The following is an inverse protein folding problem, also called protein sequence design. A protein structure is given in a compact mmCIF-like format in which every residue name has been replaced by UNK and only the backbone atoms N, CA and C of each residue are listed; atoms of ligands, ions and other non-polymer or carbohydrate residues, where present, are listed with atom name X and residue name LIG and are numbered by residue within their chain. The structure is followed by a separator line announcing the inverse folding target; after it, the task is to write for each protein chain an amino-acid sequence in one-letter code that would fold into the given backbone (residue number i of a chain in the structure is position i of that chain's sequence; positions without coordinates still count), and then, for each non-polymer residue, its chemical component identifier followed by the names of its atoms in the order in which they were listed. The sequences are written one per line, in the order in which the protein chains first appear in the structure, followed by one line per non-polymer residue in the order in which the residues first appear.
data_IF_676080671299
#
_entry.id   IF_676080671299
#
_cell.length_a   1.000
_cell.length_b   1.000
_cell.length_c   1.000
_cell.angle_alpha   90.00
_cell.angle_beta   90.00
_cell.angle_gamma   90.00
#
_symmetry.space_group_name_H-M   'P 1'
#
loop_
_entity.id
_entity.type
_entity.pdbx_description
1 polymer ?
#
# COMPACT_ATOMS: atom_id res chain seq x y z
N UNK A 1 35.75 49.76 16.46
CA UNK A 1 34.89 48.67 16.41
C UNK A 1 35.39 47.92 17.21
N UNK A 2 34.75 47.42 18.84
CA UNK A 2 34.98 46.79 19.89
C UNK A 2 35.28 45.32 19.52
N UNK A 3 36.07 44.95 19.83
CA UNK A 3 36.68 43.48 19.91
C UNK A 3 35.53 42.97 20.95
N UNK A 4 34.87 43.25 21.90
CA UNK A 4 33.88 42.26 22.51
C UNK A 4 32.29 42.27 21.60
N UNK A 5 32.65 43.32 20.93
CA UNK A 5 30.89 43.10 19.49
C UNK A 5 31.06 42.48 19.07
N UNK A 6 32.52 41.51 18.16
CA UNK A 6 32.75 40.10 17.47
C UNK A 6 31.97 39.41 18.30
N UNK A 7 32.88 39.68 19.04
CA UNK A 7 32.33 37.67 19.95
C UNK A 7 31.21 37.77 20.59
N UNK A 8 29.95 38.74 21.06
CA UNK A 8 29.09 39.06 20.66
C UNK A 8 27.85 37.86 19.44
N UNK A 9 28.07 38.79 18.60
CA UNK A 9 27.89 38.22 16.90
C UNK A 9 28.44 37.07 16.67
N UNK A 10 29.45 36.57 17.23
CA UNK A 10 30.10 34.93 16.91
C UNK A 10 29.39 34.22 17.96
N UNK A 11 28.55 34.63 18.74
CA UNK A 11 27.71 33.37 19.49
C UNK A 11 26.40 33.69 19.69
N UNK A 12 25.85 34.63 18.86
CA UNK A 12 24.81 35.12 18.47
C UNK A 12 24.38 33.74 17.21
N UNK A 13 25.66 33.97 16.09
CA UNK A 13 25.29 33.03 15.27
C UNK A 13 25.50 31.41 15.58
N UNK A 14 26.27 30.99 16.71
CA UNK A 14 26.54 29.74 17.02
C UNK A 14 24.94 29.24 17.45
N UNK A 15 23.87 30.02 18.11
CA UNK A 15 22.63 29.54 18.73
C UNK A 15 21.73 29.64 17.42
N UNK A 16 22.21 30.02 16.21
CA UNK A 16 21.08 29.45 15.40
C UNK A 16 21.21 28.54 14.61
N UNK A 17 22.15 27.88 14.89
CA UNK A 17 22.20 26.18 14.30
C UNK A 17 21.57 25.28 16.07
N UNK A 18 20.81 25.60 16.00
CA UNK A 18 19.96 24.76 16.59
C UNK A 18 18.89 23.60 15.55
N UNK A 19 19.49 23.05 14.87
CA UNK A 19 18.58 22.22 13.42
C UNK A 19 17.93 21.64 14.19
N UNK A 20 16.84 21.30 13.20
CA UNK A 20 15.70 20.85 13.60
C UNK A 20 16.16 19.38 14.31
N UNK A 21 16.19 18.96 15.44
CA UNK A 21 16.06 17.54 15.92
C UNK A 21 14.83 16.90 14.63
N UNK A 22 15.20 16.19 13.39
CA UNK A 22 14.60 15.32 13.25
C UNK A 22 14.33 13.72 14.05
N UNK A 23 12.97 13.96 14.53
CA UNK A 23 12.48 13.13 15.35
C UNK A 23 12.96 11.92 14.13
N UNK A 24 13.72 10.84 14.57
CA UNK A 24 14.23 9.43 14.11
C UNK A 24 12.55 8.67 14.66
N UNK A 25 11.89 8.78 13.62
CA UNK A 25 10.30 8.20 13.90
C UNK A 25 10.06 7.02 14.96
N UNK A 26 10.13 7.07 15.73
CA UNK A 26 10.05 6.01 16.77
C UNK A 26 8.82 5.97 16.96
N UNK A 27 7.88 5.91 16.08
CA UNK A 27 6.33 5.88 15.82
C UNK A 27 5.89 4.16 15.94
N UNK A 28 4.57 4.80 17.05
CA UNK A 28 3.43 3.20 17.92
C UNK A 28 3.29 2.42 16.15
N UNK A 29 3.16 1.32 16.09
CA UNK A 29 2.38 0.38 15.02
C UNK A 29 1.28 1.34 14.10
N UNK A 30 0.31 1.38 15.67
CA UNK A 30 -0.87 1.98 15.10
C UNK A 30 -0.99 3.25 14.64
N UNK A 31 0.17 4.49 14.47
CA UNK A 31 0.36 5.71 13.82
C UNK A 31 1.24 5.60 12.63
N UNK A 32 1.76 4.47 12.68
CA UNK A 32 2.55 4.32 10.84
C UNK A 32 1.06 3.62 9.99
N UNK A 33 0.35 3.04 10.51
CA UNK A 33 -1.08 2.32 9.89
C UNK A 33 -1.72 4.02 9.60
N UNK A 34 -1.91 4.66 10.53
CA UNK A 34 -2.98 6.22 10.19
C UNK A 34 -2.21 6.88 9.50
N UNK A 35 -0.65 7.07 9.19
CA UNK A 35 -0.37 8.06 8.64
C UNK A 35 -0.39 7.35 6.97
N UNK A 36 -0.04 5.99 6.95
CA UNK A 36 -0.08 5.17 5.75
C UNK A 36 -1.04 5.57 4.98
N UNK A 37 -2.59 5.11 5.79
CA UNK A 37 -3.40 5.76 5.49
C UNK A 37 -4.15 6.74 5.25
N UNK A 38 -3.91 7.60 6.04
CA UNK A 38 -3.71 9.47 5.09
C UNK A 38 -3.00 9.07 3.89
N UNK A 39 -1.88 8.74 3.43
CA UNK A 39 -1.24 8.91 2.38
C UNK A 39 -2.08 7.93 1.03
N UNK A 40 -3.04 7.30 1.13
CA UNK A 40 -3.02 5.83 0.51
C UNK A 40 -4.44 7.20 -0.04
N UNK A 41 -5.07 7.71 0.97
CA UNK A 41 -6.40 8.20 0.45
C UNK A 41 -6.14 9.88 -0.21
N UNK A 42 -4.38 10.04 0.27
CA UNK A 42 -3.95 11.50 -0.81
C UNK A 42 -3.41 10.64 -2.44
N UNK A 43 -3.59 9.65 -2.51
CA UNK A 43 -2.92 8.77 -3.43
C UNK A 43 -1.41 8.47 -3.73
N UNK A 44 -0.68 8.90 -2.48
CA UNK A 44 0.59 8.63 -2.20
C UNK A 44 1.07 7.30 -1.84
N UNK A 45 0.24 6.30 -2.95
CA UNK A 45 0.93 4.71 -2.74
C UNK A 45 2.08 4.33 -2.23
N UNK A 46 3.07 4.83 -2.64
CA UNK A 46 4.56 5.16 -2.60
C UNK A 46 4.75 4.92 -1.03
N UNK A 47 4.64 6.06 -0.55
CA UNK A 47 4.31 6.31 1.23
C UNK A 47 3.74 5.89 2.01
N UNK A 48 2.89 5.03 1.67
CA UNK A 48 1.39 4.53 2.18
C UNK A 48 2.39 3.20 2.54
N UNK A 49 2.45 2.46 1.10
CA UNK A 49 3.19 1.12 0.37
C UNK A 49 4.44 0.78 2.08
N UNK A 50 5.60 1.92 2.02
CA UNK A 50 7.05 2.00 3.14
C UNK A 50 6.33 1.77 4.24
N UNK A 51 4.99 2.66 4.89
CA UNK A 51 4.81 2.94 5.86
C UNK A 51 4.13 1.83 6.68
N UNK A 52 3.46 0.69 5.91
CA UNK A 52 2.68 -0.22 6.19
C UNK A 52 3.62 -1.37 6.33
N UNK A 53 4.61 -1.59 5.38
CA UNK A 53 5.94 -2.49 5.87
C UNK A 53 6.37 -2.05 6.59
N UNK A 54 6.56 -1.24 6.93
CA UNK A 54 7.10 -0.68 8.62
C UNK A 54 6.26 -0.89 9.74
N UNK A 55 5.22 -0.81 9.61
CA UNK A 55 4.30 -1.13 10.65
C UNK A 55 3.93 -2.62 10.73
N UNK A 56 3.78 -3.51 9.95
CA UNK A 56 4.24 -4.89 9.77
C UNK A 56 5.37 -5.58 10.06
N UNK A 57 6.89 -4.80 9.94
CA UNK A 57 8.04 -5.18 10.60
C UNK A 57 7.80 -4.75 12.20
N UNK A 58 7.21 -4.22 12.66
CA UNK A 58 6.73 -4.12 14.44
C UNK A 58 5.48 -5.11 14.62
N UNK A 59 4.51 -5.27 13.59
CA UNK A 59 3.41 -6.52 14.00
C UNK A 59 2.55 -7.10 12.93
N UNK A 60 3.49 -7.98 12.82
CA UNK A 60 2.85 -8.91 11.67
C UNK A 60 1.72 -9.67 11.81
N UNK A 61 0.82 -9.58 13.13
CA UNK A 61 -0.91 -9.68 13.09
C UNK A 61 -1.91 -8.35 12.83
N UNK A 62 -1.49 -7.49 12.20
CA UNK A 62 -2.32 -6.15 11.77
C UNK A 62 -2.75 -6.41 10.50
N UNK A 63 -4.13 -6.91 10.77
CA UNK A 63 -4.84 -7.54 9.38
C UNK A 63 -5.24 -5.93 8.85
N UNK A 64 -5.54 -5.19 9.64
CA UNK A 64 -5.99 -3.76 9.16
C UNK A 64 -4.72 -3.02 7.92
N UNK A 65 -3.30 -3.69 8.09
CA UNK A 65 -2.05 -3.33 7.30
C UNK A 65 -1.82 -4.01 6.35
N UNK A 66 -2.26 -4.94 6.51
CA UNK A 66 -2.19 -6.59 5.06
C UNK A 66 -3.50 -5.96 4.85
N UNK A 67 -4.49 -5.82 4.90
CA UNK A 67 -5.39 -5.27 4.05
C UNK A 67 -5.04 -3.88 3.45
N UNK A 68 -4.80 -2.98 3.74
CA UNK A 68 -4.70 -1.83 3.49
C UNK A 68 -3.13 -2.19 2.26
N UNK A 69 -2.11 -2.93 2.48
CA UNK A 69 -1.19 -3.52 1.16
C UNK A 69 -2.13 -4.19 0.20
N UNK A 70 -2.98 -4.74 0.50
CA UNK A 70 -3.88 -5.54 -0.29
C UNK A 70 -5.15 -4.58 -1.45
N UNK A 71 -5.26 -3.12 -0.73
CA UNK A 71 -5.91 -2.36 -1.46
C UNK A 71 -4.84 -1.63 -2.88
N UNK A 72 -3.49 -1.30 -1.99
CA UNK A 72 -2.74 -0.75 -2.79
C UNK A 72 -2.41 -1.47 -4.12
N UNK A 73 -1.82 -2.79 -3.42
CA UNK A 73 -1.00 -3.47 -4.58
C UNK A 73 -2.78 -3.77 -5.58
N UNK A 74 -3.94 -3.75 -5.35
CA UNK A 74 -5.43 -3.95 -6.17
C UNK A 74 -5.22 -2.98 -7.07
N UNK A 75 -4.82 -1.36 -6.55
CA UNK A 75 -4.45 -0.29 -6.85
C UNK A 75 -3.64 -0.13 -8.20
N UNK A 76 -2.14 -0.59 -7.98
CA UNK A 76 -1.51 -0.66 -8.75
C UNK A 76 -1.21 -1.70 -9.71
N UNK A 77 -2.25 -2.71 -9.92
CA UNK A 77 -2.41 -4.14 -10.42
C UNK A 77 -1.46 -5.15 -10.51
N UNK A 78 -1.54 -4.95 -8.89
CA UNK A 78 -0.01 -5.78 -9.01
C UNK A 78 -0.56 -7.06 -8.20
N UNK A 79 -1.36 -8.18 -8.97
CA UNK A 79 -2.72 -9.19 -8.52
C UNK A 79 -2.27 -10.09 -7.82
N UNK A 80 -0.82 -10.78 -7.71
CA UNK A 80 -0.03 -11.40 -6.70
C UNK A 80 0.04 -10.70 -5.65
N UNK A 81 0.60 -10.09 -5.68
CA UNK A 81 1.18 -9.23 -4.55
C UNK A 81 -0.03 -8.97 -3.22
N UNK A 82 -0.99 -8.30 -4.05
CA UNK A 82 -2.37 -8.06 -3.50
C UNK A 82 -3.17 -9.29 -3.00
N UNK A 83 -2.74 -10.35 -3.40
CA UNK A 83 -3.75 -11.84 -3.50
C UNK A 83 -2.74 -12.43 -1.57
N UNK A 84 -1.95 -12.45 -1.54
CA UNK A 84 -1.07 -13.16 -0.87
C UNK A 84 -1.38 -11.76 0.48
N UNK A 85 -1.13 -10.73 0.49
CA UNK A 85 -1.48 -9.26 1.08
C UNK A 85 -3.09 -9.88 1.91
N UNK A 86 -3.54 -9.76 0.98
CA UNK A 86 -5.46 -9.87 1.39
C UNK A 86 -5.59 -11.80 2.27
N UNK A 87 -4.85 -12.63 1.51
CA UNK A 87 -4.93 -13.62 2.26
C UNK A 87 -4.00 -13.85 3.40
N UNK A 88 -2.93 -13.27 4.33
CA UNK A 88 -2.44 -12.96 5.27
C UNK A 88 -3.83 -11.88 6.09
N UNK A 89 -4.29 -11.03 5.83
CA UNK A 89 -5.82 -10.32 6.66
C UNK A 89 -6.61 -10.99 6.64
N UNK A 90 -7.55 -12.30 5.61
CA UNK A 90 -8.51 -12.90 6.07
C UNK A 90 -8.00 -14.26 6.87
N UNK A 91 -6.50 -14.17 6.90
CA UNK A 91 -6.39 -15.16 8.32
C UNK A 91 -6.36 -14.68 9.91
N UNK A 92 -6.35 -13.32 9.88
CA UNK A 92 -6.49 -13.13 10.58
C UNK A 92 -7.30 -12.33 11.36
N UNK A 93 -8.49 -11.85 9.95
CA UNK A 93 -9.74 -11.15 10.21
C UNK A 93 -10.77 -12.36 9.46
N UNK A 94 -11.26 -13.12 9.48
CA UNK A 94 -12.28 -13.95 8.48
C UNK A 94 -13.64 -13.41 8.59
N UNK A 95 -13.82 -12.97 9.23
CA UNK A 95 -15.06 -12.12 9.29
C UNK A 95 -15.59 -10.80 8.69
N UNK A 96 -14.03 -10.35 7.79
CA UNK A 96 -14.02 -8.80 7.32
C UNK A 96 -14.47 -9.51 5.76
N UNK A 97 -16.00 -8.88 5.47
CA UNK A 97 -16.38 -9.46 4.27
C UNK A 97 -15.59 -8.78 2.48
N UNK A 98 -15.15 -7.60 3.39
CA UNK A 98 -14.50 -6.33 2.32
C UNK A 98 -12.89 -7.57 1.65
N UNK A 99 -12.87 -8.18 2.57
CA UNK A 99 -11.18 -9.17 1.93
C UNK A 99 -11.63 -9.75 0.91
N UNK A 100 -12.92 -11.15 1.22
CA UNK A 100 -13.14 -12.40 0.50
C UNK A 100 -13.66 -10.99 -0.92
N UNK A 101 -14.44 -10.38 -0.60
CA UNK A 101 -14.79 -9.48 -2.05
C UNK A 101 -13.68 -8.88 -2.50
N UNK A 102 -12.77 -8.31 -2.32
CA UNK A 102 -11.69 -7.98 -3.19
C UNK A 102 -10.44 -8.74 -3.73
N UNK A 103 -10.26 -10.54 -2.79
CA UNK A 103 -9.95 -11.72 -3.29
C UNK A 103 -10.59 -12.04 -4.35
N UNK A 104 -11.91 -12.12 -4.35
CA UNK A 104 -12.98 -12.31 -5.60
C UNK A 104 -12.46 -11.71 -6.93
N UNK A 105 -12.44 -10.82 -6.74
CA UNK A 105 -12.16 -9.52 -7.78
C UNK A 105 -10.80 -9.98 -8.34
N UNK A 106 -9.97 -10.25 -7.57
CA UNK A 106 -8.26 -10.73 -7.96
C UNK A 106 -8.46 -11.88 -8.47
N UNK A 107 -8.78 -12.55 -8.22
CA UNK A 107 -9.42 -14.10 -8.49
C UNK A 107 -9.91 -14.13 -10.08
N UNK A 108 -10.79 -13.62 -10.36
CA UNK A 108 -11.24 -12.96 -11.56
C UNK A 108 -10.52 -12.37 -12.38
N UNK A 109 -9.59 -11.40 -12.01
CA UNK A 109 -8.77 -10.90 -13.11
C UNK A 109 -7.53 -11.85 -13.46
N UNK A 110 -7.43 -12.50 -12.64
CA UNK A 110 -6.22 -13.55 -12.68
C UNK A 110 -6.37 -14.71 -13.50
N UNK A 111 -7.73 -15.10 -13.64
CA UNK A 111 -8.43 -15.85 -14.63
C UNK A 111 -9.18 -15.63 -15.76
N UNK A 112 -9.24 -13.77 -15.89
CA UNK A 112 -9.24 -13.31 -17.36
C UNK A 112 -8.12 -13.69 -18.11
N UNK A 113 -6.91 -13.08 -17.43
CA UNK A 113 -5.48 -13.11 -17.51
C UNK A 113 -4.95 -14.41 -17.93
N UNK A 114 -5.42 -15.09 -17.19
CA UNK A 114 -4.87 -16.89 -17.92
C UNK A 114 -5.68 -17.16 -19.19
N UNK A 115 -6.66 -16.82 -19.33
CA UNK A 115 -7.77 -17.23 -20.25
C UNK A 115 -7.26 -16.09 -21.96
N UNK A 116 -6.63 -14.89 -21.76
CA UNK A 116 -5.77 -13.95 -22.47
C UNK A 116 -4.78 -14.55 -23.05
N UNK A 117 -3.66 -15.07 -22.24
CA UNK A 117 -2.54 -15.67 -22.45
C UNK A 117 -2.66 -16.94 -22.93
N UNK A 118 -4.06 -17.35 -22.63
CA UNK A 118 -4.20 -19.25 -23.78
C UNK A 118 -5.30 -18.59 -25.10
N UNK A 119 -5.69 -17.79 -24.68
CA UNK A 119 -6.49 -17.60 -26.41
C UNK A 119 -5.75 -17.35 -27.61
N UNK A 120 -3.89 -17.95 -27.69
CA UNK A 120 -3.05 -17.60 -28.65
C UNK A 120 -2.94 -19.06 -29.11
N UNK A 121 -3.84 -20.11 -28.00
CA UNK A 121 -2.96 -21.74 -28.10
C UNK A 121 -4.36 -22.11 -28.57
N UNK A 122 -5.54 -21.78 -28.43
CA UNK A 122 -6.99 -22.46 -28.67
C UNK A 122 -7.74 -21.78 -29.22
N UNK A 123 -8.24 -22.78 -30.41
CA UNK A 123 -9.25 -22.04 -30.85
C UNK A 123 -10.83 -20.78 -30.49
N UNK A 124 -10.97 -19.93 -30.97
CA UNK A 124 -11.43 -18.86 -30.67
C UNK A 124 -13.39 -19.51 -30.06
N UNK A 125 -13.65 -20.38 -30.79
CA UNK A 125 -14.84 -21.04 -30.38
C UNK A 125 -14.67 -21.88 -28.71
N UNK A 126 -13.72 -21.78 -28.50
CA UNK A 126 -13.40 -22.78 -27.33
C UNK A 126 -13.63 -21.86 -25.87
N UNK A 127 -14.13 -20.44 -25.70
CA UNK A 127 -13.93 -19.84 -24.57
C UNK A 127 -15.17 -18.69 -23.85
N UNK A 128 -16.13 -19.19 -24.04
CA UNK A 128 -17.26 -18.27 -23.56
C UNK A 128 -16.94 -17.67 -22.26
N UNK A 129 -16.72 -18.56 -21.61
CA UNK A 129 -16.17 -17.43 -19.25
C UNK A 129 -15.33 -16.83 -20.28
N UNK A 130 -14.30 -16.46 -21.18
CA UNK A 130 -13.93 -15.05 -21.31
C UNK A 130 -14.60 -14.16 -21.61
N UNK A 131 -15.58 -14.08 -22.74
CA UNK A 131 -15.80 -12.92 -22.74
C UNK A 131 -17.13 -12.68 -21.72
N UNK A 132 -17.74 -13.86 -21.23
CA UNK A 132 -18.43 -13.33 -19.53
C UNK A 132 -17.71 -12.32 -18.69
N UNK A 133 -16.31 -13.02 -18.70
CA UNK A 133 -15.26 -12.37 -17.64
C UNK A 133 -15.09 -11.27 -17.29
N UNK A 134 -14.95 -10.64 -19.57
CA UNK A 134 -14.54 -9.61 -20.02
C UNK A 134 -16.09 -8.29 -19.92
N UNK A 135 -17.24 -8.74 -19.86
CA UNK A 135 -18.41 -7.93 -19.83
C UNK A 135 -18.57 -7.79 -18.03
N UNK A 136 -18.42 -8.55 -17.23
CA UNK A 136 -18.66 -8.65 -16.02
C UNK A 136 -17.64 -7.35 -15.31
N UNK A 137 -16.04 -7.51 -16.07
CA UNK A 137 -15.18 -6.65 -15.62
C UNK A 137 -15.44 -5.05 -16.49
N UNK A 138 -16.04 -5.34 -17.30
CA UNK A 138 -16.18 -4.27 -18.32
C UNK A 138 -17.72 -3.16 -18.07
N UNK A 139 -18.18 -4.05 -16.82
CA UNK A 139 -19.50 -3.20 -16.62
C UNK A 139 -19.21 -2.77 -14.70
N UNK A 140 -18.12 -2.88 -14.64
CA UNK A 140 -17.53 -2.75 -12.76
C UNK A 140 -16.77 -1.28 -13.12
N UNK A 141 -16.57 -0.74 -14.45
CA UNK A 141 -15.99 0.92 -14.50
C UNK A 141 -16.51 2.06 -14.44
#
# INVERSE_FOLDING_TARGET
MDRKSNWLILWFMMLLMSGCVSSAVNSRPSELRATAQQAYYAGDLITAEGLLRQALDYNDKDADSWFLLGNIYLRTQQYVAAQNAYQRAARLKPEQAEIWHNLALIHIRQATQTLLEGRRHVDDTFNPLLDWLLQVQGAAG
#
